data_IF_793288876674
#
_entry.id   IF_793288876674
#
_cell.length_a   1.000
_cell.length_b   1.000
_cell.length_c   1.000
_cell.angle_alpha   90.00
_cell.angle_beta   90.00
_cell.angle_gamma   90.00
#
_symmetry.space_group_name_H-M   'P 1'
#
loop_
_entity.id
_entity.type
_entity.pdbx_description
1 polymer ?
#
# COMPACT_ATOMS: atom_id res chain seq x y z
N UNK A 1 -18.46 -5.58 5.16
CA UNK A 1 -17.79 -5.24 4.06
C UNK A 1 -18.14 -6.47 3.35
N UNK A 2 -19.24 -6.63 2.36
CA UNK A 2 -19.57 -7.66 1.51
C UNK A 2 -18.44 -8.73 0.65
N UNK A 3 -18.24 -9.56 1.07
CA UNK A 3 -17.04 -10.63 -0.09
C UNK A 3 -17.69 -10.20 -1.11
N UNK A 4 -16.83 -10.64 -2.02
CA UNK A 4 -17.22 -11.48 -3.42
C UNK A 4 -17.37 -12.62 -3.17
N UNK A 5 -18.42 -13.90 -3.01
CA UNK A 5 -18.64 -15.21 -3.00
C UNK A 5 -19.07 -16.11 -3.94
N UNK A 6 -18.49 -15.12 -5.32
CA UNK A 6 -18.33 -15.85 -6.80
C UNK A 6 -19.64 -16.34 -7.28
N UNK A 7 -20.41 -16.43 -6.63
CA UNK A 7 -22.03 -16.52 -7.38
C UNK A 7 -22.54 -15.34 -7.58
N UNK A 8 -22.09 -14.00 -7.63
CA UNK A 8 -22.82 -12.70 -7.82
C UNK A 8 -21.78 -12.24 -8.08
N UNK A 9 -22.38 -11.88 -9.47
CA UNK A 9 -21.11 -10.49 -10.29
C UNK A 9 -20.76 -9.40 -9.56
N UNK A 10 -21.60 -8.81 -8.51
CA UNK A 10 -21.58 -7.67 -7.71
C UNK A 10 -21.90 -7.92 -6.81
N UNK A 11 -21.10 -7.49 -5.54
CA UNK A 11 -21.84 -7.57 -4.12
C UNK A 11 -23.17 -6.35 -3.32
N UNK A 12 -23.20 -5.62 -4.41
CA UNK A 12 -24.21 -4.28 -4.31
C UNK A 12 -25.89 -4.68 -4.92
N UNK A 13 -25.71 -5.22 -6.41
CA UNK A 13 -27.31 -5.56 -6.91
C UNK A 13 -27.43 -6.99 -6.65
N UNK A 14 -27.06 -7.63 -5.90
CA UNK A 14 -27.17 -9.36 -6.03
C UNK A 14 -27.59 -10.28 -7.58
N UNK A 15 -27.38 -9.66 -8.47
CA UNK A 15 -27.67 -10.43 -9.72
C UNK A 15 -26.84 -11.17 -9.79
N UNK A 16 -27.61 -12.34 -10.41
CA UNK A 16 -26.95 -14.17 -10.73
C UNK A 16 -25.77 -13.84 -11.84
N UNK A 17 -24.32 -13.48 -10.71
CA UNK A 17 -23.51 -13.69 -12.14
C UNK A 17 -23.76 -15.07 -12.94
N UNK A 18 -23.91 -15.28 -14.43
CA UNK A 18 -22.97 -16.59 -15.25
C UNK A 18 -22.06 -16.68 -15.02
N UNK A 19 -22.43 -18.12 -14.59
CA UNK A 19 -20.30 -18.46 -14.82
C UNK A 19 -20.55 -18.72 -15.82
N UNK A 20 -19.38 -18.48 -16.58
CA UNK A 20 -18.72 -18.77 -17.99
C UNK A 20 -18.03 -20.07 -17.44
N UNK A 21 -18.39 -21.05 -18.17
CA UNK A 21 -17.79 -22.45 -18.31
C UNK A 21 -16.43 -22.87 -18.08
N UNK A 22 -15.83 -22.51 -17.00
CA UNK A 22 -14.91 -23.11 -16.86
C UNK A 22 -14.69 -24.13 -16.50
N UNK A 23 -13.95 -25.67 -16.61
CA UNK A 23 -14.49 -26.87 -16.39
C UNK A 23 -13.84 -26.66 -14.80
N UNK A 24 -14.42 -27.96 -13.59
CA UNK A 24 -13.54 -27.81 -12.29
C UNK A 24 -11.78 -28.46 -12.80
N UNK A 25 -11.99 -29.08 -13.83
CA UNK A 25 -10.74 -29.54 -14.06
C UNK A 25 -9.58 -28.45 -14.49
N UNK A 26 -10.55 -27.18 -15.52
CA UNK A 26 -9.53 -25.76 -15.31
C UNK A 26 -8.99 -25.07 -14.03
N UNK A 27 -9.88 -25.25 -12.97
CA UNK A 27 -9.31 -24.46 -11.78
C UNK A 27 -7.92 -25.33 -11.26
N UNK A 28 -8.49 -26.11 -11.12
CA UNK A 28 -7.43 -27.46 -10.66
C UNK A 28 -6.05 -27.37 -11.27
N UNK A 29 -6.20 -27.13 -12.34
CA UNK A 29 -4.90 -26.91 -13.54
C UNK A 29 -4.21 -25.73 -13.35
N UNK A 30 -5.28 -24.77 -12.62
CA UNK A 30 -4.67 -23.53 -12.65
C UNK A 30 -4.37 -23.26 -11.58
N UNK A 31 -4.57 -24.03 -9.90
CA UNK A 31 -4.33 -24.09 -8.99
C UNK A 31 -2.94 -24.82 -9.18
N UNK A 32 -3.05 -25.75 -9.43
CA UNK A 32 -1.65 -26.61 -9.01
C UNK A 32 -0.33 -25.84 -9.42
N UNK A 33 -0.88 -25.34 -11.30
CA UNK A 33 0.19 -24.22 -11.68
C UNK A 33 0.90 -23.36 -10.74
N UNK A 34 -0.28 -22.35 -10.11
CA UNK A 34 -0.33 -21.04 -9.44
C UNK A 34 0.74 -21.94 -8.13
N UNK A 35 0.32 -22.80 -7.17
CA UNK A 35 1.11 -23.58 -5.65
C UNK A 35 2.74 -23.56 -6.32
N UNK A 36 3.21 -24.37 -7.84
CA UNK A 36 4.34 -25.26 -7.94
C UNK A 36 5.03 -23.84 -8.48
N UNK A 37 4.62 -22.43 -8.74
CA UNK A 37 5.77 -21.09 -8.78
C UNK A 37 6.76 -21.38 -7.67
N UNK A 38 7.61 -20.75 -7.76
CA UNK A 38 8.57 -20.21 -6.12
C UNK A 38 8.83 -18.74 -6.18
N UNK A 39 8.15 -18.05 -5.15
CA UNK A 39 8.01 -16.78 -4.97
C UNK A 39 9.55 -16.37 -4.49
N UNK A 40 10.23 -15.47 -4.84
CA UNK A 40 11.13 -14.30 -4.63
C UNK A 40 11.26 -14.35 -2.66
N UNK A 41 12.34 -14.77 -1.78
CA UNK A 41 12.11 -14.46 -0.60
C UNK A 41 12.22 -13.10 0.11
N UNK A 42 11.72 -11.96 -0.64
CA UNK A 42 11.20 -10.67 -0.04
C UNK A 42 9.38 -10.76 0.29
N UNK A 43 9.10 -12.18 -0.48
CA UNK A 43 7.57 -12.01 -0.51
C UNK A 43 7.04 -12.22 0.87
N UNK A 44 6.19 -11.99 1.60
CA UNK A 44 6.02 -11.76 3.34
C UNK A 44 5.03 -12.85 2.92
N UNK A 45 4.00 -13.04 1.83
CA UNK A 45 3.22 -14.21 2.10
C UNK A 45 2.80 -14.80 0.94
N UNK A 46 3.15 -16.24 1.55
CA UNK A 46 2.90 -17.78 0.21
C UNK A 46 1.69 -17.48 -0.28
N UNK A 47 1.87 -18.08 -1.60
CA UNK A 47 0.66 -18.86 -2.91
C UNK A 47 -0.27 -19.62 -1.64
N UNK A 48 -1.62 -18.97 -1.59
CA UNK A 48 -2.80 -20.01 -1.44
C UNK A 48 -3.75 -20.41 -2.37
N UNK A 49 -4.55 -21.25 -2.55
CA UNK A 49 -5.38 -22.09 -3.63
C UNK A 49 -6.82 -20.96 -3.99
N UNK A 50 -6.76 -21.03 -5.55
CA UNK A 50 -7.63 -19.87 -6.23
C UNK A 50 -9.05 -20.11 -5.27
N UNK A 51 -9.22 -21.29 -4.77
CA UNK A 51 -10.45 -21.81 -4.13
C UNK A 51 -10.91 -20.12 -2.74
N UNK A 52 -9.40 -19.78 -2.18
CA UNK A 52 -9.27 -19.00 -1.31
C UNK A 52 -9.60 -17.53 -1.46
N UNK A 53 -9.20 -17.12 -3.13
CA UNK A 53 -9.33 -15.93 -3.18
C UNK A 53 -10.49 -14.92 -2.79
N UNK A 54 -11.35 -15.32 -2.54
CA UNK A 54 -12.35 -14.21 -1.84
C UNK A 54 -11.47 -14.03 -0.32
N UNK A 55 -10.42 -14.74 0.34
CA UNK A 55 -10.06 -14.46 1.43
C UNK A 55 -8.38 -13.83 1.20
N UNK A 56 -8.26 -13.36 0.15
CA UNK A 56 -7.08 -12.59 -0.22
C UNK A 56 -7.04 -11.69 0.23
N UNK A 57 -6.22 -10.79 0.84
CA UNK A 57 -5.06 -9.75 1.40
C UNK A 57 -4.94 -9.04 0.10
N UNK A 58 -5.13 -7.66 -0.34
CA UNK A 58 -4.34 -6.93 -1.03
C UNK A 58 -3.42 -7.12 -1.72
N UNK A 59 -1.84 -7.73 -0.64
CA UNK A 59 -0.72 -7.75 -1.00
C UNK A 59 -0.66 -9.42 -1.86
N UNK A 60 -1.54 -9.93 -1.57
CA UNK A 60 -1.68 -11.35 -2.47
C UNK A 60 -2.46 -11.11 -3.45
N UNK A 61 -3.78 -10.15 -3.86
CA UNK A 61 -4.10 -10.20 -5.12
C UNK A 61 -2.79 -9.13 -5.93
N UNK A 62 -1.86 -8.55 -5.49
CA UNK A 62 -0.37 -7.71 -6.09
C UNK A 62 -0.09 -8.70 -6.10
N UNK A 63 0.52 -9.43 -5.83
CA UNK A 63 1.47 -10.72 -6.24
C UNK A 63 0.93 -11.49 -7.13
N UNK A 64 -0.67 -12.01 -7.19
CA UNK A 64 -1.10 -12.42 -7.92
C UNK A 64 -1.25 -11.64 -9.15
N UNK A 65 -1.76 -10.66 -9.37
CA UNK A 65 -1.48 -9.78 -10.98
C UNK A 65 -0.20 -9.70 -11.71
N UNK A 66 0.68 -9.20 -10.22
CA UNK A 66 1.97 -9.33 -11.37
C UNK A 66 2.93 -10.11 -11.59
N UNK A 67 2.76 -11.19 -10.53
CA UNK A 67 3.78 -12.45 -11.13
C UNK A 67 3.60 -13.46 -11.39
N UNK A 68 1.88 -14.03 -10.79
CA UNK A 68 1.64 -15.60 -11.07
C UNK A 68 0.41 -15.39 -12.25
N UNK A 69 -0.52 -14.66 -12.44
CA UNK A 69 -1.32 -14.60 -13.25
C UNK A 69 -1.16 -14.97 -14.52
N UNK A 70 -0.28 -13.93 -15.15
CA UNK A 70 0.17 -14.73 -16.51
C UNK A 70 1.08 -16.23 -17.03
N UNK A 71 1.56 -16.47 -16.03
CA UNK A 71 2.43 -17.73 -16.38
C UNK A 71 1.00 -19.09 -15.83
N UNK A 72 0.55 -18.84 -15.34
CA UNK A 72 -0.47 -19.78 -14.42
C UNK A 72 -1.81 -19.69 -15.26
N UNK A 73 -2.18 -19.04 -16.06
CA UNK A 73 -2.99 -18.82 -17.24
C UNK A 73 -2.97 -19.02 -18.71
N UNK A 74 -1.44 -19.17 -18.85
CA UNK A 74 -1.26 -19.62 -20.03
C UNK A 74 -1.34 -20.96 -20.66
N UNK A 75 -1.99 -20.59 -21.93
CA UNK A 75 -2.39 -21.53 -22.63
C UNK A 75 -3.71 -22.77 -21.97
N UNK A 76 -4.12 -22.25 -20.76
CA UNK A 76 -5.62 -22.62 -20.03
C UNK A 76 -6.14 -21.65 -20.80
N UNK A 77 -5.98 -20.42 -20.80
CA UNK A 77 -7.01 -19.25 -21.03
C UNK A 77 -7.11 -19.50 -22.91
N UNK A 78 -7.99 -18.92 -23.34
CA UNK A 78 -7.99 -18.62 -24.57
C UNK A 78 -7.03 -17.44 -25.11
N UNK A 79 -6.54 -17.52 -26.10
CA UNK A 79 -5.43 -16.32 -26.32
C UNK A 79 -5.98 -15.12 -26.25
N UNK A 80 -7.12 -15.19 -27.04
CA UNK A 80 -7.71 -13.67 -26.77
C UNK A 80 -7.91 -12.87 -25.93
N UNK A 81 -8.12 -13.37 -24.23
CA UNK A 81 -8.37 -13.23 -22.97
C UNK A 81 -6.85 -13.50 -21.99
N UNK A 82 -6.15 -13.85 -22.44
CA UNK A 82 -4.74 -14.10 -21.97
C UNK A 82 -4.15 -12.76 -22.80
N UNK A 83 -4.19 -12.24 -23.71
CA UNK A 83 -3.85 -11.05 -24.56
C UNK A 83 -4.51 -10.03 -23.99
N UNK A 84 -5.82 -10.16 -23.65
CA UNK A 84 -6.38 -9.11 -22.70
C UNK A 84 -5.86 -9.31 -21.21
N UNK A 85 -5.33 -9.80 -20.57
CA UNK A 85 -5.35 -9.77 -19.27
C UNK A 85 -3.76 -9.26 -19.20
N UNK A 86 -2.92 -9.28 -20.21
CA UNK A 86 -1.85 -8.88 -20.67
C UNK A 86 -1.47 -7.51 -20.15
N UNK A 87 -2.94 -6.47 -21.14
CA UNK A 87 -2.93 -5.19 -20.93
C UNK A 87 -2.88 -4.83 -19.68
N UNK A 88 -3.74 -5.01 -19.03
CA UNK A 88 -3.70 -4.62 -17.42
C UNK A 88 -2.48 -5.35 -16.85
N UNK A 89 -2.06 -5.94 -17.30
CA UNK A 89 -0.32 -6.49 -16.25
C UNK A 89 0.78 -5.74 -16.40
N UNK A 90 0.69 -5.67 -17.61
CA UNK A 90 2.02 -4.30 -18.18
C UNK A 90 1.53 -2.62 -18.16
N UNK A 91 0.11 -2.35 -17.96
CA UNK A 91 -0.30 -1.33 -17.61
C UNK A 91 -0.11 -1.03 -16.04
N UNK A 92 -0.22 -1.64 -15.06
CA UNK A 92 -0.15 -1.46 -13.98
C UNK A 92 1.50 -1.74 -13.33
N UNK A 93 2.04 -2.61 -13.86
CA UNK A 93 3.91 -3.09 -13.66
C UNK A 93 4.33 -1.45 -13.66
N UNK A 94 4.16 -1.04 -14.98
CA UNK A 94 4.87 -0.21 -15.56
C UNK A 94 4.54 1.36 -14.74
N UNK A 95 2.92 1.37 -14.12
CA UNK A 95 3.04 2.51 -13.37
C UNK A 95 3.53 2.27 -12.09
N UNK A 96 4.54 1.00 -11.35
CA UNK A 96 5.08 0.67 -10.08
C UNK A 96 6.14 0.80 -10.33
N UNK A 97 6.99 1.25 -11.14
CA UNK A 97 8.52 1.16 -11.37
C UNK A 97 8.73 2.49 -10.44
N UNK A 98 10.00 2.74 -10.23
CA UNK A 98 10.32 3.27 -9.37
C UNK A 98 10.97 5.12 -10.62
N UNK A 99 11.14 4.78 -11.53
CA UNK A 99 11.46 5.69 -12.51
C UNK A 99 10.70 5.09 -13.53
N UNK A 100 9.97 6.72 -13.62
CA UNK A 100 8.20 5.70 -14.84
C UNK A 100 8.73 7.21 -15.57
N UNK A 101 9.34 6.84 -17.07
CA UNK A 101 9.37 7.32 -17.87
C UNK A 101 8.50 8.34 -18.51
N UNK A 102 8.13 9.61 -19.56
CA UNK A 102 7.02 10.38 -20.37
C UNK A 102 6.39 8.88 -21.07
N UNK A 103 7.20 7.94 -21.62
CA UNK A 103 6.86 7.42 -22.50
C UNK A 103 6.31 5.95 -21.75
N UNK A 104 6.61 5.63 -20.64
CA UNK A 104 6.18 4.34 -19.75
C UNK A 104 4.98 5.41 -19.89
N UNK A 105 4.58 5.98 -19.00
CA UNK A 105 3.40 6.78 -18.57
C UNK A 105 2.74 6.77 -19.54
N UNK A 106 2.77 7.17 -21.17
CA UNK A 106 2.00 7.15 -22.27
C UNK A 106 1.63 5.84 -22.49
N UNK A 107 2.97 4.43 -22.45
CA UNK A 107 2.08 3.19 -22.85
C UNK A 107 1.66 2.73 -22.19
N UNK A 108 1.75 2.66 -20.56
CA UNK A 108 0.64 1.99 -19.52
C UNK A 108 -1.23 2.69 -19.51
N UNK A 109 -0.93 4.25 -20.02
CA UNK A 109 -1.91 5.12 -20.35
C UNK A 109 -3.11 4.02 -21.55
N UNK A 110 -2.08 4.01 -22.86
CA UNK A 110 -2.48 3.11 -23.37
C UNK A 110 -2.95 1.07 -23.60
N UNK A 111 -2.48 0.95 -22.69
CA UNK A 111 -2.55 -0.32 -22.31
C UNK A 111 -3.81 -0.63 -21.57
N UNK A 112 -3.95 0.13 -20.56
CA UNK A 112 -5.17 0.61 -19.50
C UNK A 112 -6.93 0.87 -20.83
N UNK A 113 -6.34 1.79 -21.31
CA UNK A 113 -7.43 2.00 -22.12
C UNK A 113 -7.68 1.07 -23.23
N UNK A 114 -6.88 0.04 -23.94
CA UNK A 114 -7.27 -0.76 -25.05
C UNK A 114 -7.85 -2.37 -24.01
N UNK A 115 -7.59 -2.08 -22.40
CA UNK A 115 -8.30 -2.89 -22.00
C UNK A 115 -9.27 -2.40 -21.27
N UNK A 116 -9.64 -1.66 -21.35
CA UNK A 116 -11.21 -1.01 -20.53
C UNK A 116 -12.35 -1.19 -21.52
N UNK A 117 -11.60 -0.64 -23.01
CA UNK A 117 -12.59 -0.24 -24.06
C UNK A 117 -12.70 -2.08 -24.45
N UNK A 118 -11.67 -3.18 -24.43
CA UNK A 118 -12.30 -4.58 -24.54
C UNK A 118 -13.00 -5.29 -23.71
N UNK A 119 -13.46 -4.49 -22.34
CA UNK A 119 -13.91 -5.09 -21.64
C UNK A 119 -14.92 -5.58 -21.61
N UNK A 120 -15.94 -4.79 -21.63
CA UNK A 120 -17.37 -5.04 -22.03
C UNK A 120 -17.79 -6.23 -23.29
N UNK A 121 -16.91 -6.09 -24.37
CA UNK A 121 -17.21 -7.25 -25.25
C UNK A 121 -16.31 -8.69 -24.84
N UNK A 122 -15.75 -8.43 -23.67
CA UNK A 122 -15.33 -9.55 -23.67
C UNK A 122 -16.05 -10.47 -22.33
N UNK A 123 -16.10 -9.35 -21.23
CA UNK A 123 -16.84 -10.23 -20.00
C UNK A 123 -18.21 -9.60 -19.54
N UNK A 124 -18.95 -8.77 -20.83
CA UNK A 124 -20.27 -8.25 -20.71
C UNK A 124 -20.29 -6.88 -19.98
N UNK A 125 -21.71 -6.15 -19.68
CA UNK A 125 -21.54 -4.78 -19.04
C UNK A 125 -21.72 -5.14 -17.66
N UNK A 126 -21.84 -5.92 -17.10
CA UNK A 126 -21.51 -6.20 -15.98
C UNK A 126 -20.33 -6.27 -14.74
N UNK A 127 -18.92 -5.99 -16.02
CA UNK A 127 -17.88 -5.90 -16.01
C UNK A 127 -17.53 -4.88 -15.69
N UNK A 128 -18.26 -3.82 -16.11
CA UNK A 128 -17.55 -2.50 -16.17
C UNK A 128 -18.07 -1.41 -14.88
N UNK A 129 -17.53 -2.02 -13.83
CA UNK A 129 -17.50 -1.15 -12.68
C UNK A 129 -16.65 -0.03 -12.70
N UNK A 130 -16.93 1.07 -11.30
CA UNK A 130 -16.43 1.71 -11.11
C UNK A 130 -14.56 1.30 -10.50
N UNK A 131 -14.64 0.27 -10.77
CA UNK A 131 -12.89 -0.09 -10.33
C UNK A 131 -12.60 -0.25 -11.50
N UNK A 132 -13.11 -0.48 -12.47
CA UNK A 132 -12.85 -0.76 -14.62
C UNK A 132 -12.31 0.76 -14.69
N UNK A 133 -13.64 1.68 -14.37
CA UNK A 133 -13.41 2.68 -15.17
C UNK A 133 -11.93 3.73 -14.81
N UNK A 134 -12.02 3.34 -13.37
CA UNK A 134 -10.83 3.98 -12.30
C UNK A 134 -9.39 3.28 -13.07
N UNK A 135 -9.49 2.62 -13.91
CA UNK A 135 -8.00 1.96 -14.18
C UNK A 135 -7.71 3.51 -15.49
N UNK A 136 -8.48 4.10 -16.20
CA UNK A 136 -8.30 5.27 -16.81
C UNK A 136 -7.28 6.64 -16.63
N UNK A 137 -7.65 6.56 -15.45
CA UNK A 137 -7.08 8.00 -14.58
C UNK A 137 -5.79 7.73 -13.69
N UNK A 138 -5.60 6.15 -14.08
CA UNK A 138 -4.25 6.00 -13.16
C UNK A 138 -3.27 6.51 -13.83
N UNK A 139 -3.01 6.58 -14.66
CA UNK A 139 -1.51 6.97 -15.53
C UNK A 139 -1.66 8.87 -15.19
N UNK A 140 -2.48 9.32 -15.13
CA UNK A 140 -2.83 10.60 -14.86
C UNK A 140 -2.69 10.76 -13.10
N UNK A 141 -3.35 9.91 -12.30
CA UNK A 141 -2.84 9.93 -10.85
C UNK A 141 -1.18 9.78 -10.26
N UNK A 142 -0.49 9.01 -11.39
CA UNK A 142 0.87 8.87 -11.04
C UNK A 142 2.22 10.12 -11.78
N UNK A 143 1.48 10.83 -12.62
CA UNK A 143 1.99 12.11 -13.52
C UNK A 143 1.57 13.09 -12.39
N UNK A 144 0.37 12.76 -11.67
CA UNK A 144 0.44 14.04 -10.73
C UNK A 144 1.08 13.91 -8.90
N UNK A 145 0.97 12.86 -8.40
CA UNK A 145 1.18 12.37 -7.46
C UNK A 145 2.15 11.34 -7.41
N UNK A 146 3.36 10.96 -8.24
CA UNK A 146 4.18 9.63 -8.21
C UNK A 146 4.04 8.39 -8.38
N UNK A 147 4.65 7.40 -8.64
CA UNK A 147 4.13 5.77 -8.84
C UNK A 147 2.86 5.29 -7.74
N UNK A 148 2.14 4.36 -8.21
CA UNK A 148 1.43 3.51 -7.40
C UNK A 148 1.63 3.30 -6.10
N UNK A 149 3.08 2.60 -5.79
CA UNK A 149 3.13 2.65 -4.62
C UNK A 149 3.26 3.32 -3.65
N UNK A 150 3.42 5.21 -4.17
CA UNK A 150 3.13 6.08 -3.21
C UNK A 150 2.05 6.64 -2.81
N UNK A 151 1.41 6.50 -3.55
CA UNK A 151 -0.44 7.22 -3.36
C UNK A 151 -1.27 5.78 -3.10
N UNK A 152 -0.74 4.77 -2.61
CA UNK A 152 -1.25 3.65 -1.82
C UNK A 152 -1.97 4.03 -0.29
N UNK A 153 -3.01 3.79 -0.21
CA UNK A 153 -3.77 3.85 1.47
C UNK A 153 -3.04 2.85 2.26
N UNK A 154 -1.96 2.04 2.31
CA UNK A 154 -1.12 1.11 3.22
C UNK A 154 -0.76 1.88 3.94
N UNK A 155 -0.39 2.73 4.37
CA UNK A 155 0.05 3.64 5.42
C UNK A 155 -1.25 3.77 6.38
N UNK A 156 -1.53 4.35 5.93
CA UNK A 156 -2.85 5.12 6.20
C UNK A 156 -3.39 3.55 7.40
N UNK A 157 -3.82 2.68 6.25
CA UNK A 157 -4.56 1.54 6.92
C UNK A 157 -3.61 0.80 7.85
N UNK A 158 -2.44 1.03 7.96
CA UNK A 158 -1.42 0.13 8.83
C UNK A 158 -1.28 1.18 10.09
N UNK A 159 -1.85 3.17 10.26
CA UNK A 159 -1.76 3.88 10.77
C UNK A 159 -3.19 3.32 11.53
N UNK A 160 -4.29 3.33 11.16
CA UNK A 160 -5.55 2.76 11.50
C UNK A 160 -5.09 1.98 12.58
N UNK A 161 -4.70 0.51 12.32
CA UNK A 161 -4.38 -0.79 12.83
C UNK A 161 -3.67 -0.01 14.24
N UNK A 162 -3.07 0.71 14.07
CA UNK A 162 -2.09 0.64 15.43
C UNK A 162 -3.55 2.00 16.54
N UNK A 163 -3.71 3.00 15.92
CA UNK A 163 -4.67 3.61 16.48
C UNK A 163 -5.93 3.08 17.31
N UNK A 164 -6.37 2.22 16.93
CA UNK A 164 -7.46 0.53 17.01
C UNK A 164 -7.00 0.33 17.95
N UNK A 165 -5.79 -0.18 18.11
CA UNK A 165 -5.01 -1.55 19.56
C UNK A 165 -4.69 -0.29 20.27
N UNK A 166 -4.88 1.30 20.54
CA UNK A 166 -4.59 2.15 21.29
C UNK A 166 -5.65 2.52 21.99
N UNK A 167 -6.56 1.50 21.94
CA UNK A 167 -8.37 1.63 22.87
C UNK A 167 -7.89 -0.19 23.13
N UNK A 168 -7.92 0.35 24.61
CA UNK A 168 -8.08 -0.65 25.56
C UNK A 168 -9.47 -0.88 26.23
N UNK A 169 -10.29 0.20 26.67
CA UNK A 169 -11.13 0.07 27.37
C UNK A 169 -12.47 0.85 27.08
N UNK A 170 -13.93 0.67 27.50
CA UNK A 170 -15.27 0.85 26.31
C UNK A 170 -15.27 2.05 26.44
N UNK A 171 -14.86 3.05 27.24
CA UNK A 171 -15.08 4.38 27.64
C UNK A 171 -13.86 5.39 27.23
N UNK A 172 -13.79 6.24 27.41
CA UNK A 172 -12.48 7.50 26.98
C UNK A 172 -11.88 7.42 25.93
N UNK A 173 -12.22 6.22 24.81
CA UNK A 173 -11.36 5.97 23.74
C UNK A 173 -10.56 7.43 23.28
N UNK A 174 -11.23 8.89 23.16
CA UNK A 174 -9.94 9.36 22.57
C UNK A 174 -8.73 9.99 23.61
N UNK A 175 -9.48 9.92 24.89
CA UNK A 175 -8.00 10.28 26.13
C UNK A 175 -6.88 8.72 25.64
N UNK A 176 -7.44 7.72 25.76
CA UNK A 176 -6.53 6.56 26.07
C UNK A 176 -5.54 6.63 24.44
N UNK A 177 -6.26 7.29 23.28
CA UNK A 177 -4.91 7.39 22.27
C UNK A 177 -4.52 8.56 22.27
N UNK A 178 -4.67 9.66 23.02
CA UNK A 178 -4.13 10.69 23.09
C UNK A 178 -2.54 10.72 24.06
N UNK A 179 -3.02 9.52 25.16
CA UNK A 179 -2.24 9.30 26.25
C UNK A 179 -0.63 8.84 25.61
N UNK A 180 -1.21 7.76 24.85
CA UNK A 180 -0.44 6.62 24.31
C UNK A 180 0.77 7.65 23.37
N UNK A 181 -0.43 8.29 22.44
CA UNK A 181 0.63 8.87 21.38
C UNK A 181 1.50 9.83 22.01
N UNK A 182 0.97 10.63 23.08
CA UNK A 182 2.16 11.39 23.87
C UNK A 182 3.16 10.68 24.60
N UNK A 183 2.76 9.86 25.09
CA UNK A 183 3.85 8.88 25.74
C UNK A 183 4.95 8.40 24.92
N UNK A 184 4.47 7.78 23.49
CA UNK A 184 5.55 7.62 22.30
C UNK A 184 6.44 8.24 21.94
N UNK A 185 5.68 10.38 21.42
CA UNK A 185 6.48 11.37 21.43
C UNK A 185 7.72 11.20 21.87
N UNK A 186 6.85 11.15 23.71
CA UNK A 186 8.17 11.61 24.52
C UNK A 186 9.09 10.76 24.66
N UNK A 187 8.76 9.66 24.46
CA UNK A 187 9.62 8.52 24.37
C UNK A 187 11.29 8.55 22.97
N UNK A 188 10.63 9.19 22.14
CA UNK A 188 11.23 9.22 20.97
C UNK A 188 12.34 10.50 21.44
N UNK A 189 11.49 11.49 22.03
CA UNK A 189 12.29 12.74 22.24
C UNK A 189 13.56 12.13 23.02
N UNK A 190 13.30 11.75 24.01
CA UNK A 190 14.04 11.42 25.49
C UNK A 190 15.41 10.27 24.82
N UNK A 191 15.42 9.61 24.00
CA UNK A 191 16.04 8.75 23.02
C UNK A 191 16.73 9.32 22.34
N UNK A 192 16.45 10.50 21.25
CA UNK A 192 17.03 11.70 21.07
C UNK A 192 18.03 12.74 21.56
N UNK A 193 17.98 12.83 22.92
CA UNK A 193 18.82 13.62 23.49
C UNK A 193 19.93 12.99 23.92
N UNK A 194 21.07 13.32 23.89
CA UNK A 194 22.50 12.86 24.79
C UNK A 194 23.05 14.06 25.97
N UNK A 195 22.93 13.11 27.12
CA UNK A 195 23.17 13.63 28.32
C UNK A 195 24.72 13.76 28.05
N UNK A 196 25.33 15.25 28.10
CA UNK A 196 26.58 15.88 28.09
C UNK A 196 27.06 15.77 29.42
N UNK A 197 27.73 14.86 29.82
CA UNK A 197 28.43 14.86 30.85
C UNK A 197 29.65 16.25 31.40
N UNK A 198 29.88 16.60 32.77
CA UNK A 198 30.02 17.61 33.35
C UNK A 198 31.98 17.74 32.75
N UNK A 199 32.39 16.73 32.31
CA UNK A 199 33.24 16.65 31.45
C UNK A 199 33.82 16.85 30.23
N UNK A 200 32.47 16.69 29.11
CA UNK A 200 32.55 17.23 27.95
C UNK A 200 32.03 18.70 27.53
N UNK A 201 32.06 19.41 28.86
CA UNK A 201 32.13 20.90 28.87
C UNK A 201 33.50 21.64 29.07
N UNK A 202 33.81 22.13 28.01
CA UNK A 202 35.11 22.75 28.23
C UNK A 202 35.28 24.24 29.11
N UNK A 203 33.76 24.58 29.51
CA UNK A 203 33.93 25.67 30.54
C UNK A 203 33.08 25.46 31.61
N UNK A 204 32.99 25.68 32.90
CA UNK A 204 31.76 25.79 34.12
C UNK A 204 30.27 26.67 33.85
N UNK A 205 30.20 27.26 32.74
CA UNK A 205 28.70 27.74 32.48
C UNK A 205 27.77 27.16 32.02
N UNK A 206 26.67 26.52 32.38
CA UNK A 206 25.70 25.57 32.24
C UNK A 206 24.64 26.48 31.33
N UNK A 207 24.82 26.11 29.98
CA UNK A 207 24.55 27.17 28.80
C UNK A 207 23.38 26.42 28.33
N UNK A 208 22.00 26.28 29.32
CA UNK A 208 20.98 25.53 28.67
C UNK A 208 20.46 25.95 27.44
N UNK A 209 19.57 25.56 26.51
CA UNK A 209 19.58 26.14 25.27
C UNK A 209 17.53 25.27 25.27
N UNK A 210 16.88 25.97 25.53
CA UNK A 210 15.38 25.90 25.49
C UNK A 210 14.80 26.32 23.88
N UNK A 211 14.79 25.38 23.15
CA UNK A 211 14.25 25.64 21.49
C UNK A 211 12.79 25.77 21.62
N UNK A 212 12.30 27.12 22.23
CA UNK A 212 11.02 27.16 22.01
C UNK A 212 11.13 29.10 22.13
N UNK A 213 10.86 29.51 20.75
CA UNK A 213 10.18 31.17 20.59
C UNK A 213 11.25 32.29 20.91
N UNK A 214 11.73 33.02 20.24
CA UNK A 214 12.66 34.18 19.90
C UNK A 214 12.63 34.96 21.17
N UNK A 215 13.10 34.86 22.32
CA UNK A 215 14.11 35.68 23.07
C UNK A 215 15.71 35.02 23.77
N UNK A 216 16.36 36.10 23.09
CA UNK A 216 17.79 35.38 23.53
C UNK A 216 18.04 36.56 24.57
N UNK A 217 18.20 36.10 26.00
CA UNK A 217 18.85 36.61 26.82
C UNK A 217 20.15 36.84 27.49
N UNK A 218 21.00 37.77 27.06
CA UNK A 218 22.65 37.67 27.62
C UNK A 218 22.33 37.99 28.97
N UNK A 219 23.55 36.65 29.67
CA UNK A 219 23.81 37.16 30.81
C UNK A 219 25.09 38.55 31.19
N UNK A 220 24.94 39.11 31.49
CA UNK A 220 25.68 40.44 31.86
C UNK A 220 26.57 40.50 32.92
N UNK A 221 26.56 39.69 34.03
CA UNK A 221 26.87 39.83 34.93
C UNK A 221 28.61 39.56 35.23
N UNK A 222 29.51 40.91 35.43
CA UNK A 222 30.85 40.95 35.41
C UNK A 222 31.27 39.96 36.36
N UNK A 223 32.52 39.10 35.82
CA UNK A 223 33.29 38.24 36.33
C UNK A 223 34.35 39.24 37.56
N UNK A 224 33.95 39.28 38.62
CA UNK A 224 34.72 39.65 39.52
C UNK A 224 34.77 39.07 40.83
N UNK A 225 35.81 37.99 40.25
CA UNK A 225 36.19 37.10 41.31
C UNK A 225 37.50 37.12 40.60
N UNK A 226 38.43 38.22 41.05
CA UNK A 226 40.29 38.03 41.22
C UNK A 226 40.15 37.47 42.82
N UNK A 227 40.67 36.28 42.55
CA UNK A 227 41.16 35.56 43.85
C UNK A 227 42.53 35.71 43.84
N UNK A 228 43.41 36.33 44.21
CA UNK A 228 44.84 36.73 44.31
C UNK A 228 45.42 37.45 43.30
#
# INVERSE_FOLDING_TARGET
MVQFSGRYGCGWCLHPGQTIDGTPSTVAILDRRLLSICPPHSFTRLRRTLNDRCFWKVSEWKNWLLFYCLPTVYGVLQPRFWKHTVLLVEGVFALLLDNISPRDLQQAASRLHDFVSKAAGYYGQHFMTLNVHQLLHLAKNVENLGPLWANSAFPFETGNGKVVKMVKAAKGAPMQILERVVEQALDVALHSLSVLTPSDVAMPCLLIDFTAEATSYVCTLPNLIERD
#
